data_IF_472156605771
#
_entry.id   IF_472156605771
#
_cell.length_a   1.000
_cell.length_b   1.000
_cell.length_c   1.000
_cell.angle_alpha   90.00
_cell.angle_beta   90.00
_cell.angle_gamma   90.00
#
_symmetry.space_group_name_H-M   'P 1'
#
loop_
_entity.id
_entity.type
_entity.pdbx_description
1 polymer ?
#
# COMPACT_ATOMS: atom_id res chain seq x y z
N UNK A 1 55.18 -49.58 -57.39
CA UNK A 1 54.38 -49.10 -56.04
C UNK A 1 55.65 -47.74 -55.89
N UNK A 2 55.29 -46.37 -56.21
CA UNK A 2 55.21 -44.85 -55.21
C UNK A 2 54.10 -44.37 -54.71
N UNK A 3 54.68 -44.66 -53.67
CA UNK A 3 54.32 -43.26 -52.78
C UNK A 3 52.51 -43.09 -52.47
N UNK A 4 51.56 -43.92 -51.40
CA UNK A 4 50.54 -43.37 -51.12
C UNK A 4 50.46 -41.77 -50.29
N UNK A 5 50.98 -41.21 -50.71
CA UNK A 5 51.07 -39.50 -50.10
C UNK A 5 50.22 -38.53 -51.13
N UNK A 6 48.97 -38.44 -51.11
CA UNK A 6 48.35 -36.82 -51.63
C UNK A 6 47.01 -37.52 -51.37
N UNK A 7 46.50 -37.98 -49.97
CA UNK A 7 45.14 -38.29 -50.35
C UNK A 7 44.15 -37.00 -49.12
N UNK A 8 44.25 -35.60 -49.59
CA UNK A 8 43.44 -34.21 -48.77
C UNK A 8 43.18 -33.40 -49.64
N UNK A 9 42.28 -33.54 -49.97
CA UNK A 9 41.39 -32.11 -51.35
C UNK A 9 41.40 -31.13 -50.45
N UNK A 10 41.91 -30.91 -48.90
CA UNK A 10 42.06 -29.44 -47.77
C UNK A 10 43.38 -28.85 -47.89
N UNK A 11 44.66 -29.61 -48.43
CA UNK A 11 46.05 -29.37 -48.48
C UNK A 11 46.32 -28.41 -49.73
N UNK A 12 45.34 -28.46 -50.71
CA UNK A 12 45.62 -27.73 -52.01
C UNK A 12 45.31 -26.31 -51.85
N UNK A 13 45.44 -25.44 -51.36
CA UNK A 13 44.90 -24.35 -50.58
C UNK A 13 45.64 -23.39 -50.40
N UNK A 14 47.07 -23.45 -50.92
CA UNK A 14 48.28 -22.14 -50.87
C UNK A 14 48.25 -21.87 -52.09
N UNK A 15 48.55 -20.56 -52.80
CA UNK A 15 48.50 -20.25 -53.56
C UNK A 15 49.19 -21.16 -54.84
N UNK A 16 50.55 -21.39 -54.07
CA UNK A 16 51.94 -22.37 -54.41
C UNK A 16 51.11 -23.77 -55.45
N UNK A 17 50.63 -23.90 -53.92
CA UNK A 17 49.86 -25.99 -54.60
C UNK A 17 48.98 -25.60 -55.06
N UNK A 18 48.10 -24.44 -55.16
CA UNK A 18 47.27 -24.34 -56.15
C UNK A 18 47.66 -24.27 -58.13
N UNK A 19 48.98 -23.54 -57.95
CA UNK A 19 49.76 -23.61 -59.29
C UNK A 19 50.63 -24.46 -59.57
N UNK A 20 50.94 -25.18 -58.84
CA UNK A 20 51.64 -26.30 -58.73
C UNK A 20 50.51 -27.73 -59.67
N UNK A 21 49.30 -27.67 -58.73
CA UNK A 21 48.27 -28.59 -58.90
C UNK A 21 47.51 -28.45 -60.82
N UNK A 22 47.35 -26.70 -61.31
CA UNK A 22 47.27 -26.19 -62.37
C UNK A 22 48.33 -26.78 -62.84
N UNK A 23 49.22 -26.69 -62.85
CA UNK A 23 50.73 -27.06 -63.61
C UNK A 23 50.54 -28.35 -64.17
N UNK A 24 50.38 -29.42 -62.59
CA UNK A 24 50.27 -30.95 -63.13
C UNK A 24 49.51 -31.05 -63.41
N UNK A 25 47.97 -30.39 -63.68
CA UNK A 25 46.78 -30.90 -64.38
C UNK A 25 47.14 -30.64 -65.99
N UNK A 26 47.80 -29.40 -65.93
CA UNK A 26 47.80 -28.93 -67.95
C UNK A 26 48.68 -30.16 -68.35
N UNK A 27 49.91 -29.81 -66.97
CA UNK A 27 51.01 -31.26 -67.71
C UNK A 27 50.35 -32.16 -68.12
N UNK A 28 49.83 -32.92 -67.34
CA UNK A 28 49.38 -34.50 -66.89
C UNK A 28 48.49 -34.43 -68.52
N UNK A 29 47.20 -33.45 -68.53
CA UNK A 29 46.39 -33.65 -69.46
C UNK A 29 47.10 -33.33 -70.73
N UNK A 30 48.03 -32.39 -71.10
CA UNK A 30 48.98 -32.37 -72.22
C UNK A 30 49.82 -33.74 -72.47
N UNK A 31 50.15 -34.88 -71.13
CA UNK A 31 51.06 -36.19 -71.65
C UNK A 31 49.78 -36.87 -72.17
N UNK A 32 48.24 -36.70 -71.37
CA UNK A 32 47.07 -37.40 -72.45
C UNK A 32 46.66 -37.49 -73.65
N UNK A 33 47.07 -35.85 -74.26
CA UNK A 33 46.40 -35.90 -75.56
C UNK A 33 47.67 -35.81 -76.56
N UNK A 34 48.68 -36.65 -76.11
CA UNK A 34 49.90 -36.90 -76.79
C UNK A 34 49.46 -38.81 -77.43
N UNK A 35 49.46 -38.79 -78.87
CA UNK A 35 49.32 -40.34 -79.54
C UNK A 35 50.65 -41.08 -79.11
N UNK A 36 50.22 -42.17 -78.77
CA UNK A 36 51.33 -42.73 -78.31
C UNK A 36 51.94 -43.75 -79.54
N UNK A 37 53.06 -43.12 -79.85
CA UNK A 37 53.85 -43.34 -81.00
C UNK A 37 55.27 -43.91 -80.17
N UNK A 38 54.97 -45.58 -80.10
CA UNK A 38 56.30 -46.37 -79.57
C UNK A 38 55.93 -47.42 -78.83
N UNK A 39 56.68 -48.77 -79.44
CA UNK A 39 56.64 -49.76 -78.75
C UNK A 39 56.47 -50.39 -77.72
N UNK A 40 55.59 -49.80 -76.87
CA UNK A 40 55.14 -50.50 -75.41
C UNK A 40 53.94 -51.24 -75.40
N UNK A 41 54.46 -52.29 -74.25
CA UNK A 41 52.74 -53.24 -74.12
C UNK A 41 51.76 -52.80 -74.07
N UNK A 42 50.35 -52.58 -75.19
CA UNK A 42 49.32 -52.13 -74.98
C UNK A 42 48.70 -52.23 -73.77
N UNK A 43 48.71 -53.29 -72.87
CA UNK A 43 47.82 -53.46 -71.38
C UNK A 43 48.31 -52.43 -70.62
N UNK A 44 50.41 -52.21 -71.09
CA UNK A 44 50.82 -51.25 -70.20
C UNK A 44 50.54 -49.60 -69.41
N UNK A 45 50.23 -49.34 -71.06
CA UNK A 45 49.74 -48.48 -72.00
C UNK A 45 48.43 -47.83 -71.35
N UNK A 46 47.32 -48.66 -71.64
CA UNK A 46 46.11 -48.48 -71.71
C UNK A 46 45.95 -48.05 -69.54
N UNK A 47 47.08 -49.08 -69.10
CA UNK A 47 46.88 -49.31 -67.21
C UNK A 47 47.23 -47.82 -66.97
N UNK A 48 48.13 -47.12 -68.03
CA UNK A 48 49.52 -46.51 -67.21
C UNK A 48 48.00 -44.88 -67.39
N UNK A 49 47.27 -44.59 -68.70
CA UNK A 49 46.42 -44.13 -68.87
C UNK A 49 45.35 -43.87 -68.22
N UNK A 50 44.71 -44.97 -67.89
CA UNK A 50 43.73 -45.01 -67.07
C UNK A 50 43.74 -44.02 -65.32
N UNK A 51 45.18 -44.79 -64.75
CA UNK A 51 45.27 -43.65 -63.51
C UNK A 51 45.82 -42.44 -63.69
N UNK A 52 46.49 -41.83 -64.50
CA UNK A 52 46.42 -40.29 -65.09
C UNK A 52 45.49 -39.87 -65.33
N UNK A 53 44.42 -40.47 -65.82
CA UNK A 53 43.18 -39.60 -65.99
C UNK A 53 42.10 -39.26 -64.55
N UNK A 54 42.28 -40.68 -63.80
CA UNK A 54 41.38 -40.70 -62.36
C UNK A 54 42.66 -39.77 -61.23
N UNK A 55 44.09 -39.16 -61.53
CA UNK A 55 44.70 -38.59 -60.77
C UNK A 55 44.16 -36.65 -61.41
N UNK A 56 44.20 -37.07 -63.00
CA UNK A 56 43.79 -35.58 -63.01
C UNK A 56 41.80 -34.72 -62.48
N UNK A 57 41.33 -36.17 -62.91
CA UNK A 57 40.26 -35.82 -62.02
C UNK A 57 40.00 -35.54 -61.08
N UNK A 58 41.07 -36.02 -60.08
CA UNK A 58 40.93 -36.01 -58.28
C UNK A 58 41.64 -34.44 -58.33
N UNK A 59 42.40 -34.52 -59.13
CA UNK A 59 43.31 -32.80 -58.86
C UNK A 59 42.50 -31.47 -59.29
N UNK A 60 41.70 -31.92 -60.67
CA UNK A 60 40.71 -30.97 -60.69
C UNK A 60 39.68 -30.26 -60.01
N UNK A 61 39.29 -31.43 -59.46
CA UNK A 61 37.91 -31.75 -58.26
C UNK A 61 38.47 -30.94 -56.93
N UNK A 62 40.10 -31.10 -56.80
CA UNK A 62 40.43 -30.47 -55.69
C UNK A 62 40.53 -29.52 -55.99
N UNK A 63 41.22 -28.73 -57.09
CA UNK A 63 41.10 -27.05 -57.14
C UNK A 63 40.08 -26.47 -57.52
N UNK A 64 38.94 -27.05 -57.90
CA UNK A 64 37.22 -26.36 -57.80
C UNK A 64 36.92 -25.83 -56.54
N UNK A 65 37.15 -27.28 -55.33
CA UNK A 65 36.80 -27.40 -53.78
C UNK A 65 37.40 -26.09 -53.57
N UNK A 66 38.74 -25.59 -53.86
CA UNK A 66 39.79 -24.76 -53.43
C UNK A 66 39.53 -23.23 -53.34
N UNK A 67 38.86 -23.12 -54.98
CA UNK A 67 38.28 -21.85 -55.45
C UNK A 67 37.73 -21.43 -55.13
N UNK A 68 36.54 -22.14 -55.15
CA UNK A 68 35.18 -21.88 -54.07
C UNK A 68 35.36 -21.85 -52.70
N UNK A 69 35.80 -22.04 -51.73
CA UNK A 69 36.13 -22.01 -50.55
C UNK A 69 37.39 -20.56 -50.68
N UNK A 70 38.03 -20.48 -51.26
CA UNK A 70 38.40 -18.90 -51.57
C UNK A 70 37.85 -17.82 -52.00
N UNK A 71 37.17 -18.08 -52.62
CA UNK A 71 35.90 -16.89 -53.15
C UNK A 71 34.89 -16.74 -52.10
N UNK A 72 34.33 -18.03 -50.95
CA UNK A 72 33.96 -17.72 -49.79
C UNK A 72 34.54 -16.94 -49.16
N UNK A 73 35.73 -16.85 -48.83
CA UNK A 73 35.86 -16.39 -47.58
C UNK A 73 37.10 -15.17 -47.69
N UNK A 74 36.87 -14.99 -49.07
CA UNK A 74 37.84 -13.66 -49.56
C UNK A 74 36.45 -12.63 -49.69
N UNK A 75 35.12 -13.33 -49.80
CA UNK A 75 34.02 -12.59 -49.56
C UNK A 75 33.30 -12.29 -48.60
N UNK A 76 34.24 -12.75 -47.33
CA UNK A 76 33.74 -12.16 -45.82
C UNK A 76 34.14 -10.96 -45.64
N UNK A 77 33.67 -10.55 -44.92
CA UNK A 77 33.44 -8.88 -44.43
C UNK A 77 34.58 -8.98 -42.78
N UNK A 78 34.76 -9.95 -42.06
CA UNK A 78 35.66 -10.11 -41.63
C UNK A 78 37.01 -11.06 -41.50
N UNK A 79 37.76 -10.34 -40.60
CA UNK A 79 39.47 -11.01 -41.09
C UNK A 79 39.00 -12.61 -40.38
N UNK A 80 39.58 -13.47 -42.11
CA UNK A 80 40.20 -14.78 -41.29
C UNK A 80 41.46 -15.29 -41.60
N UNK A 81 42.41 -16.01 -40.46
CA UNK A 81 43.12 -16.37 -40.76
C UNK A 81 43.27 -18.03 -40.99
N UNK A 82 43.96 -18.59 -41.58
CA UNK A 82 44.45 -20.00 -41.53
C UNK A 82 45.46 -20.39 -40.82
N UNK A 83 45.73 -21.06 -39.83
CA UNK A 83 47.17 -21.57 -39.44
C UNK A 83 47.18 -23.52 -39.31
N UNK A 84 48.68 -23.45 -39.68
CA UNK A 84 48.87 -25.02 -39.16
C UNK A 84 48.75 -25.04 -38.28
N UNK A 85 49.04 -26.66 -37.81
CA UNK A 85 49.30 -27.31 -36.60
C UNK A 85 50.29 -26.94 -35.83
N UNK A 86 51.38 -26.15 -36.27
CA UNK A 86 52.61 -25.53 -35.49
C UNK A 86 51.93 -23.94 -35.79
N UNK A 87 51.26 -23.50 -35.77
CA UNK A 87 50.44 -22.11 -35.73
C UNK A 87 51.35 -21.27 -36.51
N UNK A 88 51.28 -21.81 -37.80
CA UNK A 88 52.17 -20.42 -38.87
C UNK A 88 51.02 -20.47 -39.99
N UNK A 89 50.74 -18.99 -40.36
CA UNK A 89 49.99 -18.59 -41.05
C UNK A 89 50.08 -19.43 -42.48
N UNK A 90 48.36 -19.99 -43.17
CA UNK A 90 48.92 -21.02 -44.11
C UNK A 90 48.00 -19.85 -45.20
N UNK A 91 47.01 -18.86 -44.62
CA UNK A 91 46.16 -18.22 -45.45
C UNK A 91 45.73 -17.08 -44.74
N UNK A 92 45.61 -16.15 -45.01
CA UNK A 92 44.89 -14.76 -44.63
C UNK A 92 43.90 -14.17 -45.82
N UNK A 93 42.80 -13.89 -45.22
CA UNK A 93 41.86 -13.31 -46.23
C UNK A 93 42.02 -11.42 -46.48
N UNK A 94 41.56 -10.98 -47.60
CA UNK A 94 41.86 -9.78 -47.63
C UNK A 94 41.11 -8.89 -46.72
N UNK A 95 40.23 -9.07 -45.94
CA UNK A 95 40.30 -8.47 -44.40
C UNK A 95 40.81 -8.51 -43.36
N UNK A 96 41.13 -9.80 -43.28
CA UNK A 96 42.63 -10.23 -42.38
C UNK A 96 43.97 -9.17 -42.65
N UNK A 97 44.29 -8.95 -44.07
CA UNK A 97 45.20 -8.18 -44.77
C UNK A 97 45.10 -6.88 -44.25
N UNK A 98 44.52 -5.95 -44.39
CA UNK A 98 43.27 -4.75 -44.03
C UNK A 98 43.41 -4.75 -42.46
N UNK A 99 42.88 -5.51 -41.69
CA UNK A 99 42.58 -5.21 -40.20
C UNK A 99 43.87 -5.73 -39.34
N UNK A 100 45.11 -6.67 -40.05
CA UNK A 100 46.11 -6.92 -38.99
C UNK A 100 47.24 -5.64 -39.81
N UNK A 101 47.12 -4.89 -40.95
CA UNK A 101 48.30 -4.35 -41.81
C UNK A 101 49.16 -5.66 -42.60
N UNK A 102 48.82 -6.68 -42.87
CA UNK A 102 49.51 -8.22 -43.24
C UNK A 102 49.69 -7.52 -44.60
N UNK A 103 50.54 -8.57 -45.32
CA UNK A 103 50.29 -8.58 -46.72
C UNK A 103 50.70 -10.27 -46.72
N UNK A 104 48.99 -10.72 -47.53
CA UNK A 104 49.14 -12.07 -48.08
C UNK A 104 50.56 -12.98 -48.41
N UNK A 105 51.23 -12.35 -49.17
CA UNK A 105 52.16 -12.69 -49.78
C UNK A 105 53.17 -13.32 -48.86
N UNK A 106 53.72 -12.15 -47.56
CA UNK A 106 54.84 -12.02 -47.27
C UNK A 106 54.48 -12.79 -45.72
N UNK A 107 53.39 -12.64 -45.24
CA UNK A 107 53.16 -13.21 -44.18
C UNK A 107 52.79 -14.69 -44.30
N UNK A 108 52.92 -15.46 -45.31
CA UNK A 108 53.04 -16.97 -45.25
C UNK A 108 53.94 -17.76 -44.29
N UNK A 109 54.11 -18.23 -43.35
CA UNK A 109 55.24 -19.37 -42.93
C UNK A 109 55.25 -18.27 -41.88
N UNK A 110 54.65 -17.12 -41.45
CA UNK A 110 55.27 -16.45 -40.62
C UNK A 110 54.34 -17.12 -39.15
N UNK A 111 55.12 -17.55 -37.97
CA UNK A 111 54.21 -17.73 -36.70
C UNK A 111 53.08 -16.98 -36.28
N UNK A 112 52.20 -16.98 -36.12
CA UNK A 112 50.63 -16.13 -35.15
C UNK A 112 51.84 -15.03 -34.53
N UNK A 113 52.89 -16.05 -33.18
CA UNK A 113 53.57 -14.94 -32.29
C UNK A 113 54.52 -13.57 -33.15
N UNK A 114 54.72 -13.70 -34.07
CA UNK A 114 55.45 -12.61 -34.57
C UNK A 114 53.76 -11.59 -35.59
N UNK A 115 52.93 -12.20 -35.23
CA UNK A 115 52.04 -10.92 -35.98
C UNK A 115 52.08 -10.06 -34.46
N UNK A 116 51.33 -8.39 -35.21
CA UNK A 116 51.83 -7.56 -34.00
C UNK A 116 50.23 -7.36 -33.38
N UNK A 117 49.65 -8.20 -32.69
CA UNK A 117 48.86 -8.27 -31.71
C UNK A 117 48.86 -7.92 -29.97
N UNK A 118 48.47 -7.16 -29.81
CA UNK A 118 48.20 -6.78 -28.17
C UNK A 118 48.66 -7.97 -27.79
N UNK A 119 49.28 -8.19 -26.25
CA UNK A 119 50.13 -9.24 -25.58
C UNK A 119 48.63 -9.82 -24.77
N UNK A 120 47.50 -9.37 -24.48
CA UNK A 120 46.40 -10.09 -24.08
C UNK A 120 45.63 -10.75 -25.29
N UNK A 121 45.34 -10.20 -26.20
CA UNK A 121 44.97 -11.24 -27.14
C UNK A 121 45.98 -12.27 -28.12
N UNK A 122 46.96 -11.97 -27.89
CA UNK A 122 48.12 -12.88 -28.56
C UNK A 122 47.76 -13.58 -28.32
N UNK A 123 48.31 -13.92 -26.47
CA UNK A 123 47.84 -15.03 -25.32
C UNK A 123 46.77 -15.59 -25.85
N UNK A 124 45.80 -15.09 -25.52
CA UNK A 124 44.26 -15.92 -25.20
C UNK A 124 44.12 -16.33 -26.65
N UNK A 125 44.42 -15.80 -27.93
CA UNK A 125 44.10 -16.32 -29.41
C UNK A 125 45.01 -17.55 -29.75
N UNK A 126 46.40 -17.67 -28.95
CA UNK A 126 47.31 -18.58 -28.98
C UNK A 126 47.09 -19.91 -28.05
N UNK A 127 46.33 -19.41 -27.49
CA UNK A 127 45.48 -20.44 -26.13
C UNK A 127 44.79 -21.40 -26.59
N UNK A 128 43.57 -20.23 -27.28
CA UNK A 128 42.37 -21.07 -27.81
C UNK A 128 42.83 -21.88 -28.90
N UNK A 129 43.55 -21.10 -30.01
CA UNK A 129 44.54 -22.21 -31.27
C UNK A 129 44.94 -23.44 -30.43
N UNK A 130 45.55 -23.91 -29.94
CA UNK A 130 46.46 -24.94 -29.25
C UNK A 130 45.27 -25.49 -28.47
N UNK A 131 44.34 -25.26 -27.78
CA UNK A 131 43.10 -25.77 -27.20
C UNK A 131 42.29 -26.58 -28.63
N UNK A 132 41.77 -26.05 -29.45
CA UNK A 132 41.03 -26.00 -30.81
C UNK A 132 41.51 -27.54 -31.58
N UNK A 133 43.49 -27.07 -31.77
CA UNK A 133 44.29 -28.07 -32.16
C UNK A 133 44.16 -30.07 -31.54
N UNK A 134 43.98 -29.54 -30.02
CA UNK A 134 44.29 -30.34 -29.04
C UNK A 134 42.93 -31.39 -29.44
N UNK A 135 41.99 -30.80 -29.01
CA UNK A 135 40.23 -31.48 -28.88
C UNK A 135 39.81 -31.41 -29.76
N UNK A 136 40.34 -30.87 -31.25
CA UNK A 136 39.16 -30.97 -32.45
C UNK A 136 38.18 -30.45 -32.22
N UNK A 137 37.54 -29.90 -31.22
CA UNK A 137 36.70 -28.71 -31.23
C UNK A 137 36.65 -27.21 -31.59
N UNK A 138 35.45 -26.75 -31.83
CA UNK A 138 35.23 -25.24 -31.67
C UNK A 138 34.91 -24.20 -30.66
N UNK A 139 36.41 -23.60 -30.38
CA UNK A 139 36.01 -22.91 -29.50
C UNK A 139 36.03 -21.37 -29.78
N UNK A 140 35.58 -20.33 -28.93
CA UNK A 140 35.35 -18.92 -29.63
C UNK A 140 35.78 -18.15 -27.82
N UNK A 141 36.73 -17.08 -28.29
CA UNK A 141 36.61 -15.99 -27.17
C UNK A 141 36.68 -14.77 -27.71
N UNK A 142 36.10 -14.21 -26.43
CA UNK A 142 36.16 -12.45 -26.21
C UNK A 142 37.01 -11.46 -26.05
N UNK A 143 37.37 -11.18 -26.47
CA UNK A 143 39.05 -10.51 -26.19
C UNK A 143 39.12 -8.67 -26.63
N UNK A 144 39.03 -8.33 -25.53
CA UNK A 144 38.93 -6.49 -24.98
C UNK A 144 40.69 -6.24 -25.94
N UNK A 145 40.31 -5.66 -26.57
CA UNK A 145 41.70 -4.95 -27.19
C UNK A 145 42.20 -3.85 -28.54
N UNK A 146 42.53 -3.04 -28.40
CA UNK A 146 42.86 -2.15 -29.51
C UNK A 146 43.08 -2.78 -30.75
N UNK A 147 42.79 -2.91 -31.74
CA UNK A 147 43.31 -3.33 -33.08
C UNK A 147 43.56 -2.03 -33.29
N UNK A 148 44.74 -2.86 -34.64
CA UNK A 148 45.84 -2.19 -34.93
C UNK A 148 45.69 -1.08 -36.08
N UNK A 149 44.56 -0.99 -36.84
CA UNK A 149 44.05 0.26 -37.51
C UNK A 149 43.51 1.35 -36.65
N UNK A 150 42.51 1.18 -35.39
CA UNK A 150 41.78 2.40 -35.11
C UNK A 150 42.46 2.71 -33.66
N UNK A 151 43.23 2.22 -33.19
CA UNK A 151 43.53 2.14 -31.77
C UNK A 151 42.52 2.60 -30.68
N UNK A 152 41.53 2.17 -31.04
CA UNK A 152 40.05 2.36 -30.20
C UNK A 152 39.72 1.00 -29.22
N UNK A 153 39.85 0.65 -27.93
CA UNK A 153 39.39 -0.53 -27.60
C UNK A 153 38.30 -1.24 -28.17
N UNK A 154 38.38 -1.93 -28.82
CA UNK A 154 37.12 -3.25 -28.95
C UNK A 154 37.24 -4.35 -29.07
N UNK A 155 35.77 -5.10 -28.18
CA UNK A 155 35.98 -6.30 -27.86
C UNK A 155 35.57 -7.41 -29.57
N UNK A 156 36.62 -7.88 -29.45
CA UNK A 156 36.88 -9.21 -30.58
C UNK A 156 36.41 -10.45 -30.13
N UNK A 157 35.64 -11.29 -30.92
CA UNK A 157 34.72 -12.16 -31.00
C UNK A 157 35.97 -13.50 -32.02
N UNK A 158 37.18 -14.19 -31.52
CA UNK A 158 37.79 -15.17 -32.32
C UNK A 158 36.91 -16.28 -32.12
N UNK A 159 36.48 -16.87 -33.54
CA UNK A 159 35.94 -18.09 -33.75
C UNK A 159 37.37 -18.76 -34.20
N UNK A 160 37.13 -19.68 -33.21
CA UNK A 160 38.39 -20.72 -33.79
C UNK A 160 37.65 -22.43 -34.10
N UNK A 161 37.91 -22.51 -35.52
CA UNK A 161 37.69 -23.78 -36.07
C UNK A 161 38.44 -24.18 -36.52
N UNK A 162 38.60 -25.84 -35.49
CA UNK A 162 39.74 -26.88 -36.14
C UNK A 162 39.41 -27.54 -37.68
N UNK A 163 40.24 -27.69 -38.71
CA UNK A 163 39.94 -28.41 -39.50
C UNK A 163 40.65 -30.23 -39.52
N UNK A 164 40.04 -30.89 -39.24
CA UNK A 164 39.97 -32.59 -39.20
C UNK A 164 40.52 -33.02 -40.52
N UNK A 165 41.83 -33.93 -40.22
CA UNK A 165 41.97 -35.28 -41.30
C UNK A 165 40.93 -36.06 -41.39
N UNK A 166 41.25 -36.78 -42.16
CA UNK A 166 40.89 -38.25 -42.49
C UNK A 166 40.56 -39.39 -41.16
N UNK A 167 41.44 -39.19 -40.42
CA UNK A 167 41.78 -40.08 -39.21
C UNK A 167 40.82 -39.12 -38.19
N UNK A 168 40.62 -37.63 -38.36
CA UNK A 168 39.44 -37.13 -36.98
C UNK A 168 40.74 -36.46 -36.31
N UNK A 169 41.95 -35.70 -36.72
CA UNK A 169 43.29 -35.30 -35.98
C UNK A 169 42.79 -33.87 -36.31
N UNK A 170 43.16 -32.68 -36.14
CA UNK A 170 43.38 -31.28 -36.15
C UNK A 170 44.51 -31.13 -36.90
N UNK A 171 44.56 -30.66 -38.22
CA UNK A 171 45.41 -30.37 -38.84
C UNK A 171 45.98 -29.48 -39.09
N UNK A 172 44.87 -28.26 -39.12
CA UNK A 172 44.68 -26.91 -39.49
C UNK A 172 44.24 -25.89 -38.39
N UNK A 173 43.70 -24.57 -37.91
CA UNK A 173 42.60 -24.11 -37.69
C UNK A 173 42.70 -22.96 -38.43
N UNK A 174 40.94 -22.77 -38.44
CA UNK A 174 40.50 -21.71 -38.95
C UNK A 174 40.12 -20.11 -38.04
N UNK A 175 40.92 -19.05 -37.68
CA UNK A 175 40.18 -18.43 -36.95
C UNK A 175 39.59 -17.11 -38.10
N UNK A 176 38.47 -16.79 -37.12
CA UNK A 176 37.83 -15.51 -37.87
C UNK A 176 37.75 -14.18 -35.85
N UNK A 177 37.78 -13.09 -36.47
CA UNK A 177 37.64 -12.02 -35.88
C UNK A 177 36.43 -11.15 -36.10
N UNK A 178 35.65 -11.42 -35.00
CA UNK A 178 34.16 -10.26 -35.31
C UNK A 178 33.90 -9.27 -34.31
N UNK A 179 33.87 -8.07 -34.65
CA UNK A 179 34.07 -7.25 -33.75
C UNK A 179 32.56 -7.15 -33.24
N UNK A 180 32.43 -7.17 -32.20
CA UNK A 180 31.40 -7.70 -30.68
C UNK A 180 31.14 -6.47 -30.16
N UNK A 181 31.83 -5.12 -29.96
CA UNK A 181 31.39 -4.31 -29.44
C UNK A 181 30.46 -3.11 -29.35
N UNK A 182 29.60 -2.88 -30.35
CA UNK A 182 28.24 -2.82 -30.39
C UNK A 182 27.40 -3.65 -29.42
N UNK A 183 27.30 -5.00 -29.57
CA UNK A 183 26.99 -5.95 -28.86
C UNK A 183 27.13 -5.83 -27.03
N UNK A 184 28.30 -5.63 -27.07
CA UNK A 184 28.65 -6.09 -25.42
C UNK A 184 28.22 -4.77 -24.84
N UNK A 185 28.11 -3.62 -25.67
CA UNK A 185 27.87 -2.51 -24.82
C UNK A 185 26.79 -2.09 -25.18
N UNK A 186 25.34 -2.64 -25.91
CA UNK A 186 24.21 -2.77 -25.81
C UNK A 186 23.48 -3.94 -24.75
N UNK A 187 24.59 -4.68 -24.51
CA UNK A 187 24.00 -5.89 -23.39
C UNK A 187 24.39 -5.23 -22.13
N UNK A 188 25.29 -4.36 -21.89
CA UNK A 188 25.99 -3.33 -20.56
C UNK A 188 25.09 -1.97 -20.13
N UNK A 189 24.78 -1.34 -21.11
CA UNK A 189 23.86 -0.75 -20.92
C UNK A 189 22.13 -1.13 -20.65
N UNK A 190 21.35 -2.16 -21.45
CA UNK A 190 20.27 -2.80 -20.65
C UNK A 190 20.86 -3.27 -19.54
N UNK A 191 21.98 -4.19 -19.04
CA UNK A 191 22.05 -4.81 -17.47
C UNK A 191 21.87 -3.27 -16.72
N UNK A 192 22.35 -2.29 -16.92
CA UNK A 192 22.58 -1.41 -15.85
C UNK A 192 21.17 -0.64 -16.35
N UNK A 193 20.25 -0.27 -17.28
CA UNK A 193 18.63 0.04 -16.73
C UNK A 193 18.20 -1.08 -16.08
N UNK A 194 18.46 -2.22 -16.37
CA UNK A 194 17.52 -3.32 -15.75
C UNK A 194 17.67 -3.08 -14.34
N UNK A 195 19.23 -2.45 -13.82
CA UNK A 195 19.37 -2.49 -12.36
C UNK A 195 18.60 -1.31 -11.96
N UNK A 196 18.70 -0.58 -12.40
CA UNK A 196 18.45 1.04 -12.19
C UNK A 196 16.66 0.96 -12.24
N UNK A 197 16.10 -0.02 -13.13
CA UNK A 197 14.35 -0.23 -12.75
C UNK A 197 14.49 -1.25 -11.74
N UNK A 198 15.18 -1.89 -11.62
CA UNK A 198 14.66 -3.19 -10.39
C UNK A 198 14.91 -2.25 -8.94
N UNK A 199 15.97 -0.68 -8.64
CA UNK A 199 16.18 -0.39 -7.64
C UNK A 199 14.84 0.46 -7.32
N UNK A 200 14.45 1.46 -8.62
CA UNK A 200 13.21 2.61 -8.27
C UNK A 200 12.31 1.55 -8.64
N UNK A 201 11.69 0.15 -8.86
CA UNK A 201 10.84 -0.38 -8.24
C UNK A 201 10.67 -1.03 -7.31
N UNK A 202 11.65 -1.54 -6.83
CA UNK A 202 11.50 -1.70 -5.07
C UNK A 202 11.69 -0.38 -3.91
N UNK A 203 11.71 0.86 -4.64
CA UNK A 203 11.80 2.25 -4.04
C UNK A 203 10.36 2.21 -3.67
N UNK A 204 9.87 2.05 -4.79
CA UNK A 204 8.14 2.21 -4.83
C UNK A 204 7.76 1.53 -4.63
N UNK A 205 7.78 0.23 -4.28
CA UNK A 205 7.14 -0.77 -3.61
C UNK A 205 7.47 -0.66 -2.23
N UNK A 206 8.36 -0.11 -1.68
CA UNK A 206 8.61 0.61 -0.25
C UNK A 206 8.39 1.38 0.49
N UNK A 207 7.81 2.44 -0.40
CA UNK A 207 7.29 3.75 -0.13
C UNK A 207 5.38 3.12 -0.21
N UNK A 208 5.06 2.65 -1.05
CA UNK A 208 3.79 2.28 -1.84
C UNK A 208 3.54 0.90 0.01
N UNK A 209 4.09 0.53 0.22
CA UNK A 209 3.90 -0.40 1.52
C UNK A 209 3.86 0.10 2.23
N UNK A 210 4.90 1.26 2.95
CA UNK A 210 4.59 2.18 4.31
C UNK A 210 3.52 2.44 4.28
N UNK A 211 3.28 3.63 2.72
CA UNK A 211 1.69 4.30 2.81
C UNK A 211 0.53 3.32 3.23
N UNK A 212 0.37 2.61 2.41
CA UNK A 212 -0.74 1.55 2.88
C UNK A 212 -0.79 1.02 4.56
N UNK A 213 0.60 0.34 5.21
CA UNK A 213 0.32 0.71 6.47
C UNK A 213 -0.15 1.61 7.22
N UNK A 214 0.04 2.88 6.98
CA UNK A 214 -0.13 4.10 7.75
C UNK A 214 -1.55 4.00 7.07
N UNK A 215 -1.96 4.23 6.24
CA UNK A 215 -3.53 4.37 5.78
C UNK A 215 -4.33 3.28 6.26
N UNK A 216 -4.29 2.21 6.47
CA UNK A 216 -4.73 0.87 7.67
C UNK A 216 -4.91 1.21 8.99
N UNK A 217 -3.91 1.64 9.33
CA UNK A 217 -3.74 2.30 10.65
C UNK A 217 -4.56 3.48 10.96
N UNK A 218 -4.72 4.56 10.64
CA UNK A 218 -5.57 5.51 10.25
C UNK A 218 -7.34 5.21 10.15
N UNK A 219 -7.08 4.14 9.37
CA UNK A 219 -9.07 3.33 8.96
C UNK A 219 -9.36 2.86 10.48
N UNK A 220 -8.35 1.87 10.83
CA UNK A 220 -8.79 1.44 12.27
C UNK A 220 -9.31 2.14 13.25
N UNK A 221 -8.54 3.48 13.81
CA UNK A 221 -8.56 4.50 14.41
C UNK A 221 -9.47 5.33 14.30
N UNK A 222 -9.90 5.77 13.08
CA UNK A 222 -11.34 6.23 12.71
C UNK A 222 -12.61 5.09 13.08
N UNK A 223 -12.41 4.09 13.10
CA UNK A 223 -13.45 3.24 12.70
C UNK A 223 -13.69 2.50 14.28
N UNK A 224 -12.38 2.98 15.25
CA UNK A 224 -12.97 2.89 16.47
C UNK A 224 -13.43 3.91 17.17
N UNK A 225 -12.86 5.37 16.74
CA UNK A 225 -14.13 6.56 17.49
C UNK A 225 -14.74 6.59 16.75
N UNK A 226 -15.93 6.27 15.64
CA UNK A 226 -16.40 5.94 15.17
C UNK A 226 -17.96 4.94 16.37
N UNK A 227 -17.06 4.08 16.10
CA UNK A 227 -18.18 2.80 17.19
C UNK A 227 -17.85 3.17 18.76
N UNK A 228 -17.29 3.99 19.33
CA UNK A 228 -17.41 4.56 20.65
C UNK A 228 -18.16 5.61 20.56
N UNK A 229 -18.24 6.76 19.91
CA UNK A 229 -18.93 7.26 19.28
C UNK A 229 -20.31 6.51 19.27
N UNK A 230 -20.77 5.73 18.47
CA UNK A 230 -22.27 5.35 18.10
C UNK A 230 -22.70 4.41 19.19
N UNK A 231 -21.42 4.02 20.09
CA UNK A 231 -21.95 3.15 21.40
C UNK A 231 -22.48 4.68 22.56
N UNK A 232 -21.54 5.61 23.17
CA UNK A 232 -21.91 6.25 23.47
C UNK A 232 -23.25 7.29 23.33
N UNK A 233 -23.67 7.60 21.86
CA UNK A 233 -25.09 8.05 21.79
C UNK A 233 -26.07 7.20 21.87
N UNK A 234 -26.17 5.54 21.57
CA UNK A 234 -26.65 4.69 22.07
C UNK A 234 -27.01 4.39 22.99
N UNK A 235 -25.93 5.11 24.08
CA UNK A 235 -25.77 4.47 25.48
C UNK A 235 -27.23 6.11 25.91
N UNK A 236 -26.78 7.54 25.66
CA UNK A 236 -27.49 8.51 25.87
C UNK A 236 -28.77 8.32 25.46
N UNK A 237 -29.36 7.90 24.72
CA UNK A 237 -30.75 7.78 24.16
C UNK A 237 -31.31 6.66 24.58
N UNK A 238 -30.58 5.61 24.92
CA UNK A 238 -31.52 4.26 25.99
C UNK A 238 -31.52 5.58 27.54
N UNK A 239 -30.67 5.87 28.18
CA UNK A 239 -31.13 6.68 29.43
C UNK A 239 -31.79 7.68 29.54
N UNK A 240 -31.94 8.58 28.39
CA UNK A 240 -32.51 9.60 28.08
C UNK A 240 -34.36 9.38 27.90
N UNK A 241 -34.40 7.96 26.82
CA UNK A 241 -35.50 6.72 27.42
C UNK A 241 -36.08 6.11 28.48
N UNK A 242 -35.16 5.82 28.86
CA UNK A 242 -35.55 5.04 30.24
C UNK A 242 -35.74 6.23 31.12
N UNK A 243 -35.06 7.16 31.52
CA UNK A 243 -35.86 8.14 32.39
C UNK A 243 -36.97 8.68 32.08
N UNK A 244 -37.25 9.27 30.98
CA UNK A 244 -38.76 9.96 30.32
C UNK A 244 -38.05 10.91 29.83
N UNK A 245 -37.03 11.42 29.69
CA UNK A 245 -36.85 12.61 29.70
C UNK A 245 -36.05 13.41 28.18
N UNK A 246 -37.21 13.88 27.60
CA UNK A 246 -36.67 14.66 26.26
C UNK A 246 -35.94 15.11 26.24
N UNK A 247 -35.10 15.79 25.10
CA UNK A 247 -33.88 16.86 25.03
C UNK A 247 -34.48 18.25 24.17
N UNK A 248 -33.76 19.20 23.79
CA UNK A 248 -34.01 20.02 23.19
C UNK A 248 -32.60 20.95 22.91
N UNK A 249 -33.14 21.75 22.05
CA UNK A 249 -31.74 22.33 20.77
C UNK A 249 -32.63 23.89 20.84
N UNK A 250 -31.91 25.37 21.26
CA UNK A 250 -32.68 26.21 20.86
C UNK A 250 -31.80 27.55 20.73
N UNK A 251 -32.16 27.92 19.44
CA UNK A 251 -30.99 29.19 19.35
C UNK A 251 -32.18 30.35 19.06
N UNK A 252 -32.44 31.69 19.81
CA UNK A 252 -33.17 32.64 19.89
C UNK A 252 -32.81 33.14 18.22
N UNK A 253 -31.73 33.36 18.15
CA UNK A 253 -30.77 34.02 17.04
C UNK A 253 -31.62 33.78 15.95
N UNK A 254 -31.51 32.21 15.12
CA UNK A 254 -32.03 31.69 14.62
C UNK A 254 -33.71 31.13 14.13
N UNK A 255 -34.34 31.58 15.61
CA UNK A 255 -35.74 31.21 15.61
C UNK A 255 -35.87 29.48 15.58
N UNK A 256 -34.31 28.93 16.14
CA UNK A 256 -34.39 27.30 15.36
C UNK A 256 -34.56 26.38 16.92
N UNK A 257 -35.82 25.80 16.65
CA UNK A 257 -36.17 24.54 18.29
C UNK A 257 -35.50 23.57 16.88
N UNK A 258 -34.87 23.07 17.88
CA UNK A 258 -34.64 21.46 17.82
C UNK A 258 -35.13 20.75 18.76
N UNK A 259 -36.23 19.20 18.84
CA UNK A 259 -36.33 18.47 19.70
C UNK A 259 -36.77 17.26 19.68
N UNK A 260 -35.95 16.42 20.53
CA UNK A 260 -36.43 15.04 20.32
C UNK A 260 -37.49 14.08 20.09
N UNK A 261 -37.83 12.89 20.14
CA UNK A 261 -38.77 12.51 19.61
C UNK A 261 -39.91 12.31 21.36
N UNK A 262 -38.90 12.36 22.39
CA UNK A 262 -39.31 12.05 23.48
C UNK A 262 -40.13 13.48 23.98
N UNK A 263 -39.44 14.66 23.86
CA UNK A 263 -39.87 15.89 23.92
C UNK A 263 -41.06 16.29 23.21
N UNK A 264 -40.99 15.93 21.74
CA UNK A 264 -42.38 16.02 21.25
C UNK A 264 -43.41 15.48 21.94
N UNK A 265 -43.24 14.05 22.13
CA UNK A 265 -44.43 13.49 22.73
C UNK A 265 -44.80 14.16 24.02
N UNK A 266 -43.64 14.68 25.09
CA UNK A 266 -43.05 15.61 26.07
C UNK A 266 -44.39 16.61 25.95
N UNK A 267 -44.31 17.71 25.09
CA UNK A 267 -44.98 19.11 24.90
C UNK A 267 -46.56 18.43 24.41
N UNK A 268 -46.76 17.51 23.65
CA UNK A 268 -47.97 16.96 23.05
C UNK A 268 -48.18 17.65 21.63
N UNK A 269 -46.73 17.78 20.79
CA UNK A 269 -46.88 18.07 19.54
C UNK A 269 -46.91 16.98 18.66
N UNK A 270 -47.58 16.86 17.86
CA UNK A 270 -47.73 16.06 16.26
C UNK A 270 -46.30 15.79 15.99
N UNK A 271 -46.02 14.76 15.05
CA UNK A 271 -44.74 13.98 14.97
C UNK A 271 -44.72 14.86 13.75
N UNK A 272 -45.24 15.33 12.43
CA UNK A 272 -45.32 15.91 11.46
C UNK A 272 -45.46 17.22 11.74
N UNK A 273 -45.63 17.83 12.79
CA UNK A 273 -45.34 19.47 13.12
C UNK A 273 -44.35 20.10 13.12
N UNK A 274 -43.92 20.98 12.61
CA UNK A 274 -42.72 21.69 13.10
C UNK A 274 -42.46 22.05 14.48
N UNK A 275 -41.44 22.14 15.02
CA UNK A 275 -40.75 22.26 16.11
C UNK A 275 -40.65 23.43 16.42
N UNK A 276 -41.21 24.52 16.76
CA UNK A 276 -41.05 26.40 16.89
C UNK A 276 -41.69 26.54 18.16
N UNK A 277 -41.13 27.29 18.64
CA UNK A 277 -41.27 28.00 19.69
C UNK A 277 -42.93 28.30 19.81
N UNK A 278 -43.41 28.65 18.99
CA UNK A 278 -45.17 29.37 18.61
C UNK A 278 -45.44 28.45 18.92
N UNK A 279 -45.21 27.08 18.22
CA UNK A 279 -45.88 25.83 18.24
C UNK A 279 -45.87 25.37 19.87
N UNK A 280 -44.82 25.32 20.18
CA UNK A 280 -44.98 24.76 21.59
C UNK A 280 -45.97 25.62 23.11
N UNK A 281 -45.86 27.13 22.71
CA UNK A 281 -46.69 28.13 23.21
C UNK A 281 -48.09 27.83 22.57
N UNK A 282 -48.48 27.05 21.85
CA UNK A 282 -49.91 27.53 21.63
C UNK A 282 -50.57 26.22 22.76
N UNK A 283 -49.75 24.94 22.85
CA UNK A 283 -50.20 23.69 23.63
C UNK A 283 -49.67 23.96 25.25
N UNK A 284 -49.29 25.52 25.41
CA UNK A 284 -48.85 25.47 26.61
C UNK A 284 -50.36 26.57 27.58
N UNK A 285 -50.41 25.77 28.88
CA UNK A 285 -52.05 26.26 29.60
C UNK A 285 -51.73 28.26 29.53
N UNK A 286 -52.87 29.10 29.58
CA UNK A 286 -52.92 30.32 28.94
C UNK A 286 -52.04 31.22 30.54
N UNK A 287 -52.15 30.95 31.50
CA UNK A 287 -51.74 31.69 32.51
C UNK A 287 -50.29 31.03 32.73
N UNK A 288 -49.04 30.24 32.24
CA UNK A 288 -48.49 29.85 32.06
C UNK A 288 -47.42 30.21 30.90
N UNK A 289 -48.11 31.26 30.11
CA UNK A 289 -47.66 31.48 28.53
C UNK A 289 -46.45 32.55 28.71
N UNK A 290 -46.74 33.88 29.39
CA UNK A 290 -45.73 35.05 29.69
C UNK A 290 -44.52 34.25 29.87
N UNK A 291 -44.57 33.56 31.63
CA UNK A 291 -43.55 33.52 32.10
C UNK A 291 -42.34 32.30 31.04
N UNK A 292 -43.33 31.22 30.52
CA UNK A 292 -42.25 30.55 29.17
C UNK A 292 -42.17 31.11 27.84
N UNK A 293 -42.21 32.40 27.88
CA UNK A 293 -41.91 33.46 26.60
C UNK A 293 -40.90 34.40 27.51
N UNK A 294 -41.16 34.90 28.47
CA UNK A 294 -40.10 35.70 28.85
C UNK A 294 -38.64 34.98 28.83
N UNK A 295 -38.81 33.42 29.62
CA UNK A 295 -37.99 32.20 29.66
C UNK A 295 -36.85 31.96 28.86
N UNK A 296 -37.89 31.88 27.80
CA UNK A 296 -37.38 31.55 26.27
C UNK A 296 -36.68 32.17 25.50
N UNK A 297 -37.52 33.94 26.02
CA UNK A 297 -36.40 35.15 25.21
C UNK A 297 -35.37 36.08 26.29
N UNK A 298 -35.40 35.33 27.20
CA UNK A 298 -34.28 36.24 28.29
C UNK A 298 -32.81 35.98 27.70
N UNK A 299 -32.41 37.59 27.55
CA UNK A 299 -30.95 38.05 26.26
C UNK A 299 -30.00 37.79 27.41
N UNK A 300 -29.96 37.81 29.31
CA UNK A 300 -28.99 37.95 29.24
C UNK A 300 -28.42 35.96 30.20
N UNK A 301 -26.53 36.64 29.85
CA UNK A 301 -26.32 34.99 30.25
C UNK A 301 -27.13 34.76 31.64
N UNK A 302 -27.41 33.23 32.10
CA UNK A 302 -27.81 32.95 33.57
C UNK A 302 -26.67 32.12 33.59
N UNK A 303 -25.76 32.21 34.72
CA UNK A 303 -25.19 31.36 35.18
C UNK A 303 -25.65 30.04 35.59
N UNK A 304 -25.71 28.94 35.01
CA UNK A 304 -25.76 27.57 35.45
C UNK A 304 -27.60 27.49 34.49
N UNK A 305 -28.37 26.21 35.22
CA UNK A 305 -29.55 25.69 35.13
C UNK A 305 -30.54 26.43 35.38
N UNK A 306 -30.92 27.07 34.26
CA UNK A 306 -32.64 28.04 34.47
C UNK A 306 -33.23 26.42 34.40
N UNK A 307 -34.66 26.75 35.28
CA UNK A 307 -35.82 26.19 35.34
C UNK A 307 -37.25 26.31 35.48
N UNK A 308 -37.76 26.63 34.21
CA UNK A 308 -39.08 26.44 34.12
C UNK A 308 -40.22 25.21 34.18
N UNK A 309 -41.36 25.83 35.10
CA UNK A 309 -42.36 24.39 35.35
C UNK A 309 -43.59 25.19 34.69
N UNK A 310 -44.36 24.33 33.98
CA UNK A 310 -45.62 24.84 33.07
C UNK A 310 -46.16 23.43 33.13
N UNK A 311 -47.55 24.30 32.45
CA UNK A 311 -48.60 22.98 31.71
C UNK A 311 -48.70 23.24 30.44
N UNK A 312 -49.15 21.74 30.15
CA UNK A 312 -48.60 21.86 28.68
C UNK A 312 -50.11 20.64 28.74
N UNK A 313 -50.80 20.54 27.54
CA UNK A 313 -51.75 20.12 26.77
C UNK A 313 -51.51 18.89 26.30
N UNK A 314 -52.34 17.55 27.19
CA UNK A 314 -52.00 16.01 26.59
C UNK A 314 -53.37 16.19 25.55
N UNK A 315 -52.50 15.08 24.76
CA UNK A 315 -53.51 14.50 23.56
C UNK A 315 -54.46 14.00 23.77
N UNK A 316 -54.38 13.42 24.93
CA UNK A 316 -56.03 12.67 25.36
C UNK A 316 -56.87 13.45 26.21
N UNK A 317 -56.78 15.00 26.18
CA UNK A 317 -57.62 15.89 27.10
C UNK A 317 -56.65 16.19 28.49
N UNK A 318 -56.50 17.13 29.00
CA UNK A 318 -56.58 17.88 30.05
C UNK A 318 -55.17 17.88 30.37
N UNK A 319 -54.28 18.43 31.59
CA UNK A 319 -53.04 18.97 31.44
C UNK A 319 -51.82 18.06 31.95
N UNK A 320 -50.58 18.66 31.83
CA UNK A 320 -49.65 17.71 32.56
C UNK A 320 -48.23 19.01 33.05
N UNK A 321 -48.11 18.79 34.17
CA UNK A 321 -46.90 19.89 34.50
C UNK A 321 -45.62 19.09 33.68
N UNK A 322 -44.58 19.84 33.02
CA UNK A 322 -43.84 19.82 32.65
C UNK A 322 -42.94 20.70 32.65
N UNK A 323 -41.43 20.30 33.11
CA UNK A 323 -40.14 21.06 33.40
C UNK A 323 -39.32 20.91 32.62
N UNK A 324 -38.91 22.53 32.22
CA UNK A 324 -37.60 22.38 31.42
C UNK A 324 -37.08 22.81 32.23
N UNK A 325 -35.47 22.44 32.01
CA UNK A 325 -34.43 21.95 32.32
C UNK A 325 -33.22 22.89 31.59
N UNK A 326 -32.84 23.75 31.38
CA UNK A 326 -32.05 24.13 30.51
C UNK A 326 -30.86 25.58 30.91
N UNK A 327 -29.43 25.39 30.15
CA UNK A 327 -28.28 26.07 29.92
C UNK A 327 -27.97 27.04 28.73
N UNK A 328 -27.20 27.87 28.91
CA UNK A 328 -26.50 28.76 27.50
C UNK A 328 -25.53 27.59 27.43
N UNK A 329 -25.55 27.10 26.02
CA UNK A 329 -23.94 25.87 25.76
C UNK A 329 -23.58 26.90 24.37
N UNK A 330 -22.39 26.52 24.68
CA UNK A 330 -21.21 27.04 23.82
C UNK A 330 -21.03 26.75 22.42
N UNK A 331 -20.50 27.30 21.26
CA UNK A 331 -20.71 27.27 19.75
C UNK A 331 -20.22 25.45 19.50
N UNK A 332 -19.34 24.90 20.56
CA UNK A 332 -18.89 23.67 20.51
C UNK A 332 -19.47 22.70 20.09
N UNK A 333 -20.79 22.68 20.66
CA UNK A 333 -22.02 21.54 20.61
C UNK A 333 -22.59 21.64 19.45
N UNK A 334 -22.65 23.01 18.71
CA UNK A 334 -23.41 22.83 17.58
C UNK A 334 -22.49 22.46 16.33
N UNK A 335 -21.63 23.52 16.08
CA UNK A 335 -21.14 23.90 14.40
C UNK A 335 -19.39 23.32 14.51
N UNK A 336 -18.95 22.49 15.30
CA UNK A 336 -17.88 21.61 15.28
C UNK A 336 -16.46 22.93 14.85
N UNK A 337 -16.71 23.97 15.03
CA UNK A 337 -15.59 25.19 14.88
C UNK A 337 -15.26 25.95 15.92
N UNK A 338 -14.18 25.86 16.39
CA UNK A 338 -13.43 26.48 17.35
C UNK A 338 -13.59 28.20 17.37
N UNK A 339 -13.89 28.49 15.92
CA UNK A 339 -12.78 29.68 15.59
C UNK A 339 -14.50 30.55 15.45
N UNK A 340 -14.98 31.24 16.16
CA UNK A 340 -15.31 32.93 15.89
C UNK A 340 -15.19 33.94 17.11
N UNK A 341 -14.60 34.82 17.12
CA UNK A 341 -14.96 35.67 18.20
C UNK A 341 -16.24 35.44 19.09
N UNK A 342 -16.18 35.86 20.33
CA UNK A 342 -17.57 36.04 21.61
C UNK A 342 -18.05 36.23 21.24
N UNK A 343 -18.23 38.05 20.70
CA UNK A 343 -18.74 38.93 20.66
C UNK A 343 -19.81 38.90 19.63
N UNK A 344 -20.14 38.46 18.83
CA UNK A 344 -20.93 38.11 17.33
C UNK A 344 -21.81 36.86 17.38
N UNK A 345 -21.63 35.94 18.48
CA UNK A 345 -22.50 34.78 18.15
C UNK A 345 -23.56 34.77 18.57
N UNK A 346 -24.36 33.72 17.77
CA UNK A 346 -25.51 33.71 18.79
C UNK A 346 -26.29 32.65 19.59
N UNK A 347 -26.43 33.01 20.53
CA UNK A 347 -26.94 32.14 22.09
C UNK A 347 -27.66 30.70 21.70
N UNK A 348 -27.03 29.86 22.19
CA UNK A 348 -27.87 28.51 21.69
C UNK A 348 -28.27 27.71 22.85
N UNK A 349 -29.38 27.55 23.75
CA UNK A 349 -29.72 26.63 24.57
C UNK A 349 -30.00 25.21 24.34
N UNK A 350 -29.53 24.15 25.42
CA UNK A 350 -29.55 22.91 25.16
C UNK A 350 -29.84 22.63 26.87
N UNK A 351 -31.13 21.15 26.82
CA UNK A 351 -31.88 21.64 28.14
C UNK A 351 -32.44 19.61 28.02
N UNK A 352 -32.96 19.85 28.63
CA UNK A 352 -34.18 18.16 29.29
C UNK A 352 -35.67 19.14 29.53
N UNK A 353 -36.44 18.21 29.03
CA UNK A 353 -38.27 18.54 29.46
C UNK A 353 -38.13 17.01 29.90
N UNK A 354 -39.06 17.29 31.16
CA UNK A 354 -39.93 16.02 31.96
C UNK A 354 -41.08 16.22 32.60
N UNK A 355 -41.85 15.13 32.43
CA UNK A 355 -43.27 15.06 32.93
C UNK A 355 -43.31 14.77 34.88
N UNK A 356 -43.24 16.05 35.51
CA UNK A 356 -43.48 16.15 37.14
C UNK A 356 -44.87 16.11 37.78
N UNK A 357 -45.71 15.77 36.83
CA UNK A 357 -46.94 15.73 37.24
C UNK A 357 -47.07 14.87 38.47
N UNK A 358 -46.51 13.87 38.27
CA UNK A 358 -47.26 13.04 39.35
C UNK A 358 -46.12 13.42 40.76
N UNK A 359 -44.78 13.98 40.62
CA UNK A 359 -44.36 14.62 41.78
C UNK A 359 -45.39 15.84 42.37
N UNK A 360 -45.64 16.62 41.00
CA UNK A 360 -46.50 18.03 41.81
C UNK A 360 -47.65 17.36 42.50
N UNK A 361 -48.74 16.42 42.20
CA UNK A 361 -49.94 15.78 42.60
C UNK A 361 -49.21 15.45 44.08
N UNK A 362 -48.35 14.26 43.83
CA UNK A 362 -47.78 13.88 45.13
C UNK A 362 -47.24 15.02 46.60
N UNK A 363 -47.30 15.90 45.89
CA UNK A 363 -46.28 17.35 46.72
C UNK A 363 -47.69 18.05 47.22
N UNK A 364 -48.95 17.84 46.46
CA UNK A 364 -50.04 18.79 46.66
C UNK A 364 -50.73 17.83 47.72
N UNK A 365 -50.98 16.68 47.04
CA UNK A 365 -51.71 15.76 48.31
C UNK A 365 -50.64 15.58 49.56
N UNK A 366 -49.74 15.79 49.72
CA UNK A 366 -48.74 15.86 50.99
C UNK A 366 -49.71 16.73 51.98
N UNK A 367 -49.51 18.07 51.02
CA UNK A 367 -49.98 19.45 51.56
C UNK A 367 -51.25 19.41 52.24
N UNK A 368 -52.28 19.05 51.33
CA UNK A 368 -53.52 18.70 51.64
C UNK A 368 -53.54 17.79 52.91
N UNK A 369 -53.10 17.00 52.87
CA UNK A 369 -53.04 15.51 54.00
C UNK A 369 -52.85 16.81 55.50
N UNK A 370 -51.70 17.43 55.33
CA UNK A 370 -50.86 18.13 56.33
C UNK A 370 -51.82 19.27 57.05
N UNK A 371 -52.72 19.65 56.13
CA UNK A 371 -53.43 20.49 56.27
C UNK A 371 -54.25 20.62 57.23
N UNK A 372 -55.05 19.66 56.07
CA UNK A 372 -56.36 18.43 57.15
C UNK A 372 -55.69 18.33 58.16
N UNK A 373 -54.64 17.44 58.59
CA UNK A 373 -54.63 17.12 59.44
C UNK A 373 -54.32 18.16 60.69
N UNK A 374 -54.03 18.89 60.01
CA UNK A 374 -53.88 20.33 61.19
C UNK A 374 -55.29 20.94 61.49
N UNK A 375 -55.91 20.93 60.54
CA UNK A 375 -56.88 21.45 61.19
C UNK A 375 -58.13 20.44 62.02
N UNK A 376 -57.75 18.83 62.08
CA UNK A 376 -58.47 18.17 62.79
C UNK A 376 -58.08 18.21 63.84
N UNK A 377 -56.65 18.36 63.72
CA UNK A 377 -55.93 18.85 65.52
C UNK A 377 -56.07 20.00 66.10
N UNK A 378 -56.45 20.93 65.19
CA UNK A 378 -56.57 22.41 65.98
C UNK A 378 -58.50 22.24 66.35
N UNK A 379 -59.25 21.56 65.71
CA UNK A 379 -60.84 21.51 66.00
C UNK A 379 -61.10 20.66 66.95
N UNK A 380 -60.00 19.65 67.51
CA UNK A 380 -60.04 18.61 68.55
C UNK A 380 -60.77 19.12 69.93
N UNK A 381 -61.72 18.57 70.45
CA UNK A 381 -61.71 19.07 71.69
C UNK A 381 -60.53 18.45 72.88
N UNK A 382 -60.06 17.19 72.42
CA UNK A 382 -59.64 16.72 73.31
C UNK A 382 -58.37 17.29 72.74
N UNK A 383 -57.34 16.77 74.32
CA UNK A 383 -56.33 17.47 74.86
C UNK A 383 -55.16 16.18 73.92
N UNK A 384 -54.53 16.84 72.67
CA UNK A 384 -53.52 15.83 71.57
C UNK A 384 -52.25 16.14 72.10
N UNK A 385 -50.81 15.05 72.43
CA UNK A 385 -50.08 15.79 72.43
C UNK A 385 -48.76 14.24 72.23
N UNK A 386 -47.36 14.55 71.54
CA UNK A 386 -46.79 14.46 70.93
C UNK A 386 -45.51 14.26 71.68
N UNK A 387 -44.86 12.94 72.75
CA UNK A 387 -44.05 12.98 73.42
C UNK A 387 -42.44 12.50 72.85
N UNK A 388 -41.20 12.94 72.61
CA UNK A 388 -40.39 12.69 72.44
C UNK A 388 -39.55 11.90 73.64
N UNK A 389 -39.22 10.26 73.19
CA UNK A 389 -39.19 9.28 74.27
C UNK A 389 -37.90 9.69 75.17
N UNK A 390 -36.81 10.04 74.13
CA UNK A 390 -35.80 9.87 74.48
C UNK A 390 -35.64 11.84 75.64
N UNK A 391 -35.56 12.44 75.10
CA UNK A 391 -35.99 13.86 76.22
C UNK A 391 -37.01 13.84 76.92
N UNK A 392 -38.06 13.37 77.30
CA UNK A 392 -39.08 12.84 77.82
C UNK A 392 -40.10 14.27 77.86
N UNK A 393 -39.74 15.08 76.72
CA UNK A 393 -40.35 16.52 76.47
C UNK A 393 -41.64 16.46 75.74
N UNK A 394 -42.46 17.52 75.38
CA UNK A 394 -43.44 17.53 74.35
C UNK A 394 -42.71 18.18 73.47
N UNK A 395 -43.13 17.22 72.29
CA UNK A 395 -42.85 17.83 70.15
C UNK A 395 -43.79 18.44 70.32
N UNK A 396 -44.80 18.52 70.71
CA UNK A 396 -46.13 18.99 70.03
C UNK A 396 -47.71 19.28 71.07
N UNK A 397 -48.02 20.10 71.13
CA UNK A 397 -49.88 19.56 71.97
C UNK A 397 -50.42 20.76 70.93
N UNK A 398 -51.78 19.92 71.46
CA UNK A 398 -53.33 20.72 70.44
C UNK A 398 -53.27 22.16 70.88
N UNK A 399 -53.92 23.00 69.93
CA UNK A 399 -54.04 23.90 70.85
C UNK A 399 -55.29 24.00 72.58
N UNK A 400 -56.35 23.01 71.92
CA UNK A 400 -57.25 22.76 72.87
C UNK A 400 -56.50 22.41 74.72
N UNK A 401 -55.07 22.61 74.89
CA UNK A 401 -54.63 22.65 75.96
C UNK A 401 -54.38 23.89 76.91
N UNK A 402 -55.09 25.00 75.73
CA UNK A 402 -55.34 26.46 76.62
C UNK A 402 -56.49 26.20 76.93
N UNK A 403 -57.87 25.41 76.64
CA UNK A 403 -59.41 25.20 76.47
C UNK A 403 -59.46 24.13 78.08
N UNK A 404 -58.84 23.39 77.76
CA UNK A 404 -58.50 22.28 78.92
C UNK A 404 -57.76 22.17 79.66
N UNK A 405 -56.69 23.00 79.70
CA UNK A 405 -55.35 22.87 80.75
C UNK A 405 -54.97 24.47 81.40
N UNK A 406 -55.56 25.31 80.79
CA UNK A 406 -55.24 26.70 81.02
C UNK A 406 -53.94 27.10 80.22
N UNK A 407 -53.17 26.14 79.76
CA UNK A 407 -51.97 26.83 79.15
C UNK A 407 -51.79 27.16 78.10
N UNK A 408 -51.06 28.25 77.71
CA UNK A 408 -50.64 28.81 76.27
C UNK A 408 -49.72 27.28 75.58
N UNK A 409 -50.66 27.19 74.53
CA UNK A 409 -50.02 26.56 73.63
C UNK A 409 -48.46 26.32 73.53
N UNK A 410 -47.34 27.32 73.58
CA UNK A 410 -46.17 27.98 73.10
C UNK A 410 -45.23 27.78 74.88
N UNK A 411 -45.83 27.43 75.38
CA UNK A 411 -45.03 27.30 76.94
C UNK A 411 -45.73 26.00 77.27
N UNK A 412 -46.17 24.82 76.35
CA UNK A 412 -45.52 23.77 76.61
C UNK A 412 -44.54 22.96 76.03
N UNK A 413 -44.21 22.82 75.14
CA UNK A 413 -42.72 22.39 74.87
C UNK A 413 -41.77 22.75 76.07
N UNK A 414 -41.88 23.63 76.56
CA UNK A 414 -40.81 23.54 77.61
C UNK A 414 -41.44 22.33 78.88
N UNK A 415 -42.07 21.84 79.08
CA UNK A 415 -42.86 21.34 80.08
C UNK A 415 -42.12 19.79 80.32
N UNK A 416 -41.69 18.80 80.70
CA UNK A 416 -41.49 17.14 80.86
C UNK A 416 -42.58 16.46 81.19
N UNK A 417 -42.35 15.16 81.16
CA UNK A 417 -43.49 14.21 81.01
C UNK A 417 -43.90 14.09 82.76
N UNK A 418 -42.70 14.78 83.84
CA UNK A 418 -42.66 14.56 85.51
C UNK A 418 -43.17 15.90 85.45
N UNK A 419 -43.62 16.77 84.75
CA UNK A 419 -44.65 18.41 85.23
C UNK A 419 -46.06 17.41 85.23
N UNK A 420 -46.16 16.46 84.02
CA UNK A 420 -47.49 16.36 83.90
C UNK A 420 -48.29 15.61 85.25
N UNK A 421 -47.05 15.21 85.61
CA UNK A 421 -47.33 13.92 86.68
C UNK A 421 -47.60 14.78 87.83
N UNK A 422 -47.73 16.17 88.27
CA UNK A 422 -47.85 16.80 89.58
C UNK A 422 -49.37 17.51 88.77
N UNK A 423 -49.78 17.50 87.77
CA UNK A 423 -51.05 17.70 87.53
C UNK A 423 -52.01 16.71 87.37
N UNK A 424 -52.06 15.51 88.02
CA UNK A 424 -53.20 14.60 88.10
C UNK A 424 -53.23 14.44 89.18
N UNK A 425 -54.75 14.21 89.70
CA UNK A 425 -55.11 14.16 91.37
C UNK A 425 -54.20 13.34 92.12
N UNK A 426 -53.72 13.48 93.17
CA UNK A 426 -53.40 12.30 93.93
C UNK A 426 -53.71 11.14 93.99
N UNK A 427 -55.38 10.66 94.41
CA UNK A 427 -56.20 9.69 93.89
C UNK A 427 -56.05 8.98 93.04
N UNK A 428 -55.70 9.05 91.60
CA UNK A 428 -55.67 8.29 90.45
C UNK A 428 -53.93 8.07 90.23
N UNK A 429 -52.93 8.14 91.14
CA UNK A 429 -51.46 8.19 90.39
C UNK A 429 -51.40 6.97 90.59
N UNK A 430 -51.61 6.27 91.40
CA UNK A 430 -51.99 4.82 91.76
C UNK A 430 -52.45 3.67 90.41
N UNK A 431 -53.41 4.66 89.00
CA UNK A 431 -53.87 3.96 88.34
C UNK A 431 -53.42 4.37 86.94
N UNK A 432 -52.35 5.31 86.92
CA UNK A 432 -51.58 6.14 85.42
C UNK A 432 -50.56 5.46 85.06
#
# INVERSE_FOLDING_TARGET
MPSEHYSDARGATTPDAVQELLQFVREAQAALDQPSDGEADPALAHTSRTVLQSLVERAQAQLTEAQAFRHYVDGMGDPVIRLDGHLRILYVNGAAERALRLDGATCRGMALADISLPPPAATQLRAGCERALHDGAEHTCVVSHPLPLEGEERHIEYHLVPELDAGGRARSVMVSAHDVSDRVEQEAQLRREATELEQDVQERLSELAWTNLALQAEITQRRRAERELQSSEHRLAMVSRAAGVGVFYWSPADAALTIDDIARELVGLPPSAPATLEAILEVVHPEDLEELREAALYQEPAEGFQEVVFRAARPEGGWRWLLVRGQDVGPALFDGTEEAPEADRPRRRAGIVMDVTAQREASLALEESEERLREVLDSSADLIFRVDLRSRRFDYVSPSVATVMGYDPSEVPGFDMDCLSALVHPDDLDSW
#
